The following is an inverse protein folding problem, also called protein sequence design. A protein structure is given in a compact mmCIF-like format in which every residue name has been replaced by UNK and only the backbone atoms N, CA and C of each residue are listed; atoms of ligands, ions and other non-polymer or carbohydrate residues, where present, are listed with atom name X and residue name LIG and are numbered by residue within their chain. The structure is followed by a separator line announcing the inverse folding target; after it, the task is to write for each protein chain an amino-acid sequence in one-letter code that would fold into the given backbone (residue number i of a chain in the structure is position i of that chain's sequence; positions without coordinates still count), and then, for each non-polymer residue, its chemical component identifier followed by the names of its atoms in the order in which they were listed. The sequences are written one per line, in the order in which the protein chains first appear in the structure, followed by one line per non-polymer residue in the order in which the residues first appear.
data_IF_276749822847
#
_entry.id   IF_276749822847
#
_cell.length_a   1.000
_cell.length_b   1.000
_cell.length_c   1.000
_cell.angle_alpha   90.00
_cell.angle_beta   90.00
_cell.angle_gamma   90.00
#
_symmetry.space_group_name_H-M   'P 1'
#
loop_
_entity.id
_entity.type
_entity.pdbx_description
1 polymer ?
#
# COMPACT_ATOMS: atom_id res chain seq x y z
N UNK A 1 2.05 -23.51 -2.66
CA UNK A 1 2.91 -22.88 -2.55
C UNK A 1 3.17 -21.56 -1.44
N UNK A 2 4.33 -21.44 -1.24
CA UNK A 2 5.12 -20.58 0.03
C UNK A 2 4.43 -19.71 0.62
N UNK A 3 3.38 -19.17 0.05
CA UNK A 3 2.49 -18.37 1.42
C UNK A 3 1.36 -19.19 2.21
N UNK A 4 1.66 -20.45 2.04
CA UNK A 4 0.73 -21.31 2.95
C UNK A 4 1.08 -21.48 4.20
N UNK A 5 2.35 -21.47 4.43
CA UNK A 5 3.32 -21.25 5.62
C UNK A 5 3.46 -20.03 5.96
N UNK A 6 3.99 -19.11 5.11
CA UNK A 6 4.06 -17.58 5.57
C UNK A 6 3.27 -16.59 5.22
N UNK A 7 2.70 -15.50 5.44
CA UNK A 7 2.22 -14.21 4.59
C UNK A 7 3.05 -13.61 3.60
N UNK A 8 2.78 -13.41 2.60
CA UNK A 8 3.97 -12.63 1.59
C UNK A 8 4.60 -11.65 2.29
N UNK A 9 4.47 -10.51 2.94
CA UNK A 9 5.42 -9.70 3.29
C UNK A 9 6.57 -10.24 4.15
N UNK A 10 6.16 -11.72 4.81
CA UNK A 10 7.45 -12.14 5.60
C UNK A 10 8.37 -12.61 4.64
N UNK A 11 7.95 -13.21 3.01
CA UNK A 11 8.68 -13.69 1.98
C UNK A 11 10.09 -12.89 2.33
N UNK A 12 11.40 -13.56 1.83
CA UNK A 12 12.82 -12.84 2.15
C UNK A 12 13.04 -12.91 0.91
N UNK A 13 13.66 -11.59 0.92
CA UNK A 13 14.04 -11.08 -0.87
C UNK A 13 15.85 -10.83 -0.33
N UNK A 14 16.48 -10.84 -0.89
CA UNK A 14 18.12 -11.28 -0.59
C UNK A 14 18.48 -11.48 0.93
N UNK A 15 17.78 -12.08 1.57
CA UNK A 15 17.83 -12.39 2.72
C UNK A 15 16.90 -11.61 4.08
N UNK A 16 16.46 -10.42 3.51
CA UNK A 16 15.50 -9.77 4.31
C UNK A 16 14.22 -9.76 4.46
N UNK A 17 13.58 -9.84 5.13
CA UNK A 17 11.68 -9.69 4.66
C UNK A 17 11.24 -8.68 3.98
N UNK A 18 10.38 -9.04 3.39
CA UNK A 18 10.32 -7.43 2.69
C UNK A 18 8.92 -6.43 3.17
N UNK A 19 8.62 -6.70 4.70
CA UNK A 19 7.69 -5.61 5.35
C UNK A 19 8.86 -5.30 6.51
N UNK A 20 9.88 -5.90 6.69
CA UNK A 20 11.31 -5.73 8.05
C UNK A 20 11.70 -4.67 7.04
N UNK A 21 12.36 -4.91 5.95
CA UNK A 21 12.83 -3.65 4.73
C UNK A 21 12.06 -2.60 5.03
N UNK A 22 10.98 -2.63 4.24
CA UNK A 22 10.20 -1.12 4.33
C UNK A 22 9.77 -0.44 6.00
N UNK A 23 9.91 -1.09 6.59
CA UNK A 23 9.41 -0.25 8.58
C UNK A 23 11.27 0.07 8.33
N UNK A 24 12.33 -0.67 8.15
CA UNK A 24 13.51 -0.29 8.42
C UNK A 24 13.72 1.15 7.66
N UNK A 25 13.63 0.79 5.97
CA UNK A 25 13.43 2.58 5.47
C UNK A 25 12.31 3.62 5.45
N UNK A 26 11.28 3.27 6.11
CA UNK A 26 10.65 4.42 7.09
C UNK A 26 11.19 5.16 7.92
N UNK A 27 11.67 4.33 8.74
CA UNK A 27 12.49 5.05 9.92
C UNK A 27 13.69 5.43 9.35
N UNK A 28 14.21 5.02 8.72
CA UNK A 28 15.87 6.28 8.11
C UNK A 28 15.33 6.93 7.64
N UNK A 29 13.90 7.38 6.83
CA UNK A 29 13.49 8.47 6.36
C UNK A 29 12.87 8.91 7.66
N UNK A 30 13.40 8.70 8.80
CA UNK A 30 12.11 9.60 9.77
C UNK A 30 10.44 9.38 10.35
N UNK A 31 10.67 8.24 9.70
CA UNK A 31 9.03 7.93 9.50
C UNK A 31 8.28 7.31 10.43
N UNK A 32 8.46 6.99 11.67
CA UNK A 32 8.38 6.61 12.89
C UNK A 32 6.89 6.10 13.84
N UNK A 33 6.10 6.68 13.01
CA UNK A 33 4.25 6.38 13.19
C UNK A 33 4.09 5.55 12.58
N UNK A 34 3.81 4.30 12.06
CA UNK A 34 3.95 2.76 11.48
C UNK A 34 2.90 2.12 11.80
N UNK A 35 1.94 1.83 11.29
CA UNK A 35 0.28 0.83 11.74
C UNK A 35 0.60 -0.27 10.40
N UNK A 36 0.98 -1.38 10.79
CA UNK A 36 0.75 -3.06 9.78
C UNK A 36 -0.61 -2.96 10.26
N UNK A 37 -1.42 -3.44 9.06
CA UNK A 37 -2.48 -3.76 9.10
C UNK A 37 -2.54 -5.42 8.32
N UNK A 38 -3.14 -6.60 9.67
CA UNK A 38 -2.87 -7.64 8.97
C UNK A 38 -4.09 -8.21 9.29
N UNK A 39 -3.93 -9.33 8.61
CA UNK A 39 -5.29 -10.68 8.43
C UNK A 39 -4.61 -11.82 8.57
N UNK A 40 -4.67 -12.01 7.51
CA UNK A 40 -4.15 -13.71 7.36
C UNK A 40 -2.54 -14.15 8.14
N UNK A 41 -2.47 -15.16 9.06
CA UNK A 41 -1.85 -14.93 9.72
C UNK A 41 -1.07 -14.55 10.50
N UNK A 42 -1.95 -13.26 11.37
CA UNK A 42 -2.02 -11.99 11.84
C UNK A 42 -0.78 -12.25 13.22
N UNK A 43 -0.80 -13.35 13.68
CA UNK A 43 0.07 -13.82 14.80
C UNK A 43 1.81 -13.40 14.83
N UNK A 44 2.11 -14.04 13.03
CA UNK A 44 2.83 -13.67 12.64
C UNK A 44 4.04 -12.74 12.50
N UNK A 45 3.29 -11.36 12.76
CA UNK A 45 3.16 -10.33 12.97
C UNK A 45 3.80 -9.31 14.46
N UNK A 46 2.98 -10.53 15.65
CA UNK A 46 3.57 -10.06 16.45
C UNK A 46 5.13 -9.54 17.04
N UNK A 47 5.97 -9.88 16.62
CA UNK A 47 7.10 -9.64 16.93
C UNK A 47 7.74 -8.16 15.86
N UNK A 48 7.32 -7.20 15.09
CA UNK A 48 7.41 -6.20 14.10
C UNK A 48 6.75 -5.38 15.74
N UNK A 49 5.79 -5.73 16.42
CA UNK A 49 5.81 -4.80 17.92
C UNK A 49 6.83 -4.57 18.99
N UNK A 50 7.67 -5.81 18.75
CA UNK A 50 8.76 -5.52 19.97
C UNK A 50 10.32 -5.16 18.88
N UNK A 51 10.02 -5.52 17.97
CA UNK A 51 11.45 -5.22 17.11
C UNK A 51 11.56 -3.78 16.82
N UNK A 52 10.42 -3.30 16.30
CA UNK A 52 10.55 -1.93 15.86
C UNK A 52 9.33 -0.59 16.46
N UNK A 53 8.70 -0.99 17.20
CA UNK A 53 7.30 -0.42 17.85
C UNK A 53 5.97 -0.41 17.34
N UNK A 54 6.22 -1.13 16.25
CA UNK A 54 4.95 -0.58 15.23
C UNK A 54 3.73 -0.91 15.75
N UNK A 55 2.73 -0.52 15.35
CA UNK A 55 1.40 -0.52 15.97
C UNK A 55 0.32 -1.55 15.14
N UNK A 56 -0.56 -2.51 15.35
CA UNK A 56 -0.76 -3.98 14.76
C UNK A 56 -2.11 -3.12 14.44
N UNK A 57 -2.69 -3.69 13.16
CA UNK A 57 -4.16 -3.68 12.65
C UNK A 57 -5.22 -4.54 12.53
N UNK A 58 -5.85 -5.08 12.92
CA UNK A 58 -6.52 -5.89 12.54
C UNK A 58 -7.54 -5.88 11.47
N UNK A 59 -7.59 -6.53 10.09
CA UNK A 59 -8.75 -6.50 9.40
C UNK A 59 -9.55 -7.54 9.50
N UNK A 60 -10.76 -7.60 10.02
CA UNK A 60 -11.47 -9.16 10.22
C UNK A 60 -11.91 -9.61 8.82
N UNK A 61 -11.83 -8.80 7.26
CA UNK A 61 -12.61 -8.67 6.44
C UNK A 61 -11.94 -9.71 5.32
N UNK A 62 -10.32 -9.35 5.76
CA UNK A 62 -9.05 -9.96 4.77
C UNK A 62 -9.70 -11.45 4.18
N UNK A 63 -10.30 -12.26 4.73
CA UNK A 63 -10.92 -13.35 3.56
C UNK A 63 -11.89 -13.08 2.48
N UNK A 64 -12.47 -12.36 3.08
CA UNK A 64 -13.91 -12.07 2.22
C UNK A 64 -13.62 -11.20 1.15
N UNK A 65 -13.12 -9.80 1.77
CA UNK A 65 -12.79 -8.43 0.59
C UNK A 65 -11.14 -8.38 0.22
N UNK A 66 -11.34 -7.63 -0.87
CA UNK A 66 -10.27 -7.53 -1.22
C UNK A 66 -9.58 -6.13 -0.33
N UNK A 67 -8.07 -5.05 -0.95
CA UNK A 67 -7.50 -4.27 -0.09
C UNK A 67 -8.50 -3.07 -0.32
N UNK A 68 -9.61 -2.84 -0.61
CA UNK A 68 -10.43 -1.84 -0.17
C UNK A 68 -10.75 -1.77 1.50
N UNK A 69 -11.14 -3.09 1.86
CA UNK A 69 -11.28 -3.38 3.10
C UNK A 69 -10.38 -2.85 4.11
N UNK A 70 -9.19 -3.20 3.42
CA UNK A 70 -7.80 -2.95 4.59
C UNK A 70 -7.75 -1.18 4.74
N UNK A 71 -7.85 -0.63 3.91
CA UNK A 71 -7.94 0.89 4.06
C UNK A 71 -9.41 1.77 4.37
N UNK A 72 -9.99 0.24 4.25
CA UNK A 72 -11.26 1.18 5.17
C UNK A 72 -11.49 1.24 6.83
N UNK A 73 -10.53 -0.36 7.40
CA UNK A 73 -10.00 -0.19 8.30
C UNK A 73 -9.46 0.42 8.98
N UNK A 74 -8.62 0.88 8.38
CA UNK A 74 -7.21 2.22 8.49
C UNK A 74 -7.87 3.57 8.43
N UNK A 75 -9.01 3.68 7.68
CA UNK A 75 -9.57 4.90 7.37
C UNK A 75 -9.33 5.93 8.62
N UNK A 76 -9.48 6.04 9.82
CA UNK A 76 -9.31 6.61 10.63
C UNK A 76 -7.65 7.49 10.75
N UNK A 77 -6.68 6.79 10.24
CA UNK A 77 -5.54 6.80 10.02
C UNK A 77 -5.05 8.35 9.54
N UNK A 78 -5.91 8.20 8.51
CA UNK A 78 -5.59 8.77 7.09
C UNK A 78 -6.33 10.49 7.50
N UNK A 79 -7.15 10.06 8.01
CA UNK A 79 -7.81 11.85 8.78
C UNK A 79 -6.92 12.29 9.28
N UNK A 80 -7.28 14.03 8.45
CA UNK A 80 -6.03 15.40 8.87
C UNK A 80 -4.79 14.48 8.85
N UNK A 81 -3.90 13.85 8.27
CA UNK A 81 -2.43 13.84 8.22
C UNK A 81 -2.26 13.59 6.75
N UNK A 82 -0.78 13.54 6.37
CA UNK A 82 -0.22 13.11 5.59
C UNK A 82 0.48 11.77 5.77
N UNK A 83 0.29 10.50 5.01
CA UNK A 83 0.74 9.20 5.05
C UNK A 83 1.54 8.73 4.10
N UNK A 84 2.34 7.45 4.29
CA UNK A 84 2.48 6.45 3.19
C UNK A 84 1.80 5.53 3.08
N UNK A 85 1.19 4.97 2.46
CA UNK A 85 0.22 3.66 2.02
C UNK A 85 1.63 2.52 1.33
N UNK A 86 1.65 1.31 1.81
CA UNK A 86 2.29 0.22 1.18
C UNK A 86 1.69 -0.91 1.43
N UNK A 87 1.97 -1.42 0.33
CA UNK A 87 1.87 -2.91 -0.05
C UNK A 87 2.96 -3.96 0.93
N UNK A 88 2.46 -5.12 1.64
CA UNK A 88 3.63 -5.02 2.54
C UNK A 88 4.65 -6.58 1.93
N UNK A 89 4.50 -6.56 0.42
CA UNK A 89 4.84 -7.56 -0.48
C UNK A 89 5.85 -6.62 -1.34
N UNK A 90 6.32 -5.47 -1.43
CA UNK A 90 6.78 -4.66 -2.05
C UNK A 90 8.04 -4.52 -1.68
N UNK A 91 9.43 -4.58 -2.71
CA UNK A 91 10.77 -5.13 -1.89
C UNK A 91 11.35 -3.61 -2.99
N UNK A 92 11.77 -2.71 -2.36
CA UNK A 92 12.25 -1.78 -2.73
C UNK A 92 13.76 -1.49 -2.69
N UNK A 93 14.89 -1.67 -3.21
CA UNK A 93 16.30 -1.72 -3.40
C UNK A 93 16.47 -0.82 -2.65
N UNK A 94 16.36 0.68 -2.93
CA UNK A 94 16.68 1.71 -2.72
C UNK A 94 15.42 2.37 -1.74
N UNK A 95 15.54 3.46 -0.68
CA UNK A 95 14.88 3.88 0.33
C UNK A 95 14.35 5.23 -0.51
N UNK A 96 13.16 5.30 -1.00
CA UNK A 96 12.16 6.40 -1.70
C UNK A 96 11.20 7.06 -0.73
N UNK A 97 11.66 7.13 0.43
CA UNK A 97 10.74 7.93 1.33
C UNK A 97 11.51 9.04 1.96
N UNK A 98 10.65 9.63 2.10
CA UNK A 98 11.43 10.91 2.79
C UNK A 98 10.34 11.49 3.91
N UNK A 99 11.17 12.63 5.14
CA UNK A 99 10.32 13.29 6.06
C UNK A 99 9.18 13.71 5.55
N UNK A 100 9.12 14.43 4.12
CA UNK A 100 8.36 15.67 3.46
C UNK A 100 8.35 15.17 2.24
N UNK A 101 7.25 15.35 1.50
CA UNK A 101 6.66 15.16 0.25
C UNK A 101 5.74 16.06 -0.37
N UNK A 102 6.13 16.59 -1.47
CA UNK A 102 5.37 17.93 -2.04
C UNK A 102 4.34 17.68 -2.48
N UNK A 103 3.52 16.73 -2.57
CA UNK A 103 2.10 16.48 -2.76
C UNK A 103 2.03 15.13 -2.65
N UNK A 104 0.52 14.87 -2.88
CA UNK A 104 0.05 12.92 -3.11
C UNK A 104 0.52 12.41 -4.59
N UNK A 105 1.40 11.53 -4.70
CA UNK A 105 1.63 10.48 -5.71
C UNK A 105 1.76 8.83 -5.48
N UNK A 106 1.12 8.44 -6.48
CA UNK A 106 1.61 6.42 -6.51
C UNK A 106 2.58 6.24 -7.26
N UNK A 107 3.77 5.27 -6.77
CA UNK A 107 5.11 4.92 -7.42
C UNK A 107 4.61 3.88 -8.61
N UNK A 108 4.91 4.32 -9.42
CA UNK A 108 4.80 3.32 -11.00
C UNK A 108 6.15 2.91 -11.63
N UNK A 109 6.03 1.30 -12.06
CA UNK A 109 7.14 0.90 -12.68
C UNK A 109 6.63 1.02 -14.15
N UNK A 110 7.55 0.84 -15.45
CA UNK A 110 7.48 0.76 -16.86
C UNK A 110 7.59 -1.24 -16.98
N UNK A 111 6.82 -1.68 -17.85
CA UNK A 111 6.68 -2.59 -18.45
C UNK A 111 7.13 -2.82 -19.74
N UNK A 112 8.30 -3.20 -20.44
CA UNK A 112 8.47 -3.52 -21.66
C UNK A 112 8.02 -4.89 -22.05
N UNK A 113 6.91 -4.64 -22.92
CA UNK A 113 5.79 -5.59 -23.74
C UNK A 113 4.26 -5.22 -22.66
N UNK A 114 4.22 -6.45 -22.69
CA UNK A 114 2.44 -6.84 -22.32
C UNK A 114 2.70 -6.96 -21.02
N UNK A 115 1.44 -6.30 -20.60
CA UNK A 115 1.79 -6.41 -18.65
C UNK A 115 -0.42 -6.85 -18.65
N UNK A 116 -0.12 -7.21 -17.81
CA UNK A 116 -1.83 -7.49 -17.23
C UNK A 116 -2.30 -6.25 -16.00
N UNK A 117 -1.09 -5.82 -15.44
CA UNK A 117 -1.10 -4.78 -14.24
C UNK A 117 -2.11 -3.49 -14.67
N UNK A 118 -2.63 -3.13 -13.53
CA UNK A 118 -3.13 -1.57 -13.45
C UNK A 118 -2.04 -0.64 -14.41
N UNK A 119 -2.12 -0.04 -15.31
CA UNK A 119 -1.75 0.88 -16.54
C UNK A 119 -1.82 2.34 -15.88
N UNK A 120 -1.65 2.82 -16.01
CA UNK A 120 -1.29 4.27 -15.68
C UNK A 120 -1.70 5.14 -16.93
N UNK A 121 -2.50 5.71 -17.58
CA UNK A 121 -2.86 7.23 -18.13
C UNK A 121 -2.21 8.46 -17.77
N UNK A 122 -1.20 8.88 -18.42
CA UNK A 122 -0.91 10.38 -17.70
C UNK A 122 -1.42 11.86 -18.28
N UNK A 123 -1.45 12.61 -18.10
CA UNK A 123 -1.84 14.38 -18.90
C UNK A 123 -0.27 14.43 -18.95
N UNK A 124 -0.18 15.69 -19.49
CA UNK A 124 0.92 16.02 -20.65
C UNK A 124 1.92 17.20 -19.23
N UNK A 125 1.46 17.07 -17.81
CA UNK A 125 1.86 17.56 -17.04
C UNK A 125 2.35 16.15 -15.87
N UNK A 126 2.18 14.89 -16.21
CA UNK A 126 2.13 13.72 -15.64
C UNK A 126 1.79 13.52 -14.04
N UNK A 127 0.31 14.17 -14.70
CA UNK A 127 -1.05 14.20 -13.22
C UNK A 127 -1.53 12.78 -14.36
N UNK A 128 -2.13 11.57 -13.26
CA UNK A 128 -3.00 10.63 -13.48
C UNK A 128 -3.99 11.26 -13.83
N UNK A 129 -4.36 10.55 -15.09
CA UNK A 129 -5.92 10.79 -15.53
C UNK A 129 -6.64 9.78 -15.64
N UNK A 130 -6.22 7.97 -15.78
CA UNK A 130 -7.12 7.28 -16.05
C UNK A 130 -6.09 5.89 -15.43
N UNK A 131 -6.59 4.89 -15.42
CA UNK A 131 -6.14 3.63 -15.01
C UNK A 131 -7.12 2.39 -15.34
N UNK A 132 -6.24 1.39 -16.11
CA UNK A 132 -7.13 0.60 -16.58
C UNK A 132 -6.22 -0.98 -16.65
N UNK A 133 -7.01 -1.98 -16.82
CA UNK A 133 -6.28 -3.06 -16.31
C UNK A 133 -5.82 -3.92 -17.80
N UNK A 134 -4.19 -3.85 -17.83
CA UNK A 134 -3.45 -4.47 -18.78
C UNK A 134 -3.31 -3.10 -19.98
N UNK A 135 -1.87 -3.45 -20.54
CA UNK A 135 -1.64 -2.08 -21.57
C UNK A 135 -0.31 -3.06 -22.28
N UNK A 136 0.31 -2.53 -22.85
CA UNK A 136 1.47 -2.61 -23.71
C UNK A 136 2.55 -1.39 -23.42
N UNK A 137 3.99 -1.49 -23.32
CA UNK A 137 4.89 -0.34 -23.06
C UNK A 137 4.52 0.74 -22.43
N UNK A 138 3.75 0.36 -21.17
CA UNK A 138 3.43 1.16 -20.16
C UNK A 138 3.81 1.46 -18.98
N UNK A 139 3.36 2.59 -17.97
CA UNK A 139 3.15 2.85 -16.90
C UNK A 139 2.37 1.99 -15.83
N UNK A 140 2.80 1.02 -15.13
CA UNK A 140 1.89 0.53 -14.06
C UNK A 140 1.94 0.66 -12.91
N UNK A 141 0.95 0.73 -11.81
CA UNK A 141 0.79 0.95 -10.42
C UNK A 141 1.71 -0.11 -9.76
N UNK A 142 2.29 0.22 -9.30
CA UNK A 142 3.75 -1.07 -8.14
C UNK A 142 3.47 -1.27 -7.19
N UNK A 143 2.78 0.15 -6.60
CA UNK A 143 2.62 -0.52 -4.91
C UNK A 143 2.28 0.73 -3.60
N UNK A 144 3.95 1.52 -3.28
CA UNK A 144 3.72 2.45 -2.51
C UNK A 144 3.36 3.85 -3.29
N UNK A 145 2.51 4.25 -2.28
CA UNK A 145 1.44 5.79 -2.68
C UNK A 145 2.11 6.39 -1.35
N UNK A 146 2.05 7.89 -1.52
CA UNK A 146 1.73 9.06 -0.63
C UNK A 146 0.76 9.70 -0.78
N UNK A 147 -0.04 9.75 0.28
CA UNK A 147 -1.22 10.70 0.34
C UNK A 147 -1.05 11.98 1.16
N UNK A 148 -1.02 13.06 0.58
CA UNK A 148 -1.16 14.50 1.26
C UNK A 148 -2.41 14.70 2.17
N UNK A 149 -2.97 15.45 3.32
CA UNK A 149 -3.48 15.55 4.42
C UNK A 149 -4.72 16.00 3.40
N UNK A 150 -4.33 16.36 1.79
CA UNK A 150 -5.64 17.45 1.52
C UNK A 150 -6.12 16.18 0.17
N UNK A 151 -5.48 15.67 -0.13
CA UNK A 151 -5.80 14.43 -1.08
C UNK A 151 -6.45 13.16 -0.09
N UNK A 152 -6.28 13.18 1.24
CA UNK A 152 -6.94 11.85 2.53
C UNK A 152 -8.18 12.33 2.66
N UNK A 153 -8.32 14.01 2.74
CA UNK A 153 -9.67 14.79 2.71
C UNK A 153 -10.70 14.22 1.55
N UNK A 154 -10.09 14.18 0.42
CA UNK A 154 -11.04 13.89 -0.94
C UNK A 154 -10.91 12.39 -1.09
N UNK A 155 -10.00 11.42 -1.01
CA UNK A 155 -10.49 10.54 -0.66
C UNK A 155 -11.00 9.60 -0.01
N UNK A 156 -11.07 10.09 1.30
CA UNK A 156 -11.83 9.48 2.28
C UNK A 156 -13.62 9.27 1.98
N UNK A 157 -14.56 10.28 1.73
CA UNK A 157 -15.44 10.30 1.33
C UNK A 157 -16.18 9.15 0.48
N UNK A 158 -15.28 9.44 -0.53
CA UNK A 158 -15.34 8.43 -1.89
C UNK A 158 -15.10 6.59 -1.34
N UNK A 159 -14.17 6.76 -0.22
CA UNK A 159 -13.79 5.38 0.01
C UNK A 159 -14.79 4.78 0.94
N UNK A 160 -15.47 5.64 1.64
CA UNK A 160 -16.68 5.51 2.57
C UNK A 160 -18.15 5.09 1.90
N UNK A 161 -18.39 6.15 0.74
CA UNK A 161 -19.03 5.33 -0.44
C UNK A 161 -19.27 4.37 -0.98
N UNK A 162 -18.27 3.87 -1.27
CA UNK A 162 -17.49 2.48 -2.20
C UNK A 162 -17.98 1.56 -1.53
N UNK A 163 -17.16 1.16 -0.07
CA UNK A 163 -17.29 0.26 0.93
C UNK A 163 -18.57 -0.46 1.31
N UNK A 164 -20.09 1.35 0.95
CA UNK A 164 -20.99 0.56 1.53
C UNK A 164 -22.03 -0.08 0.13
N UNK A 165 -21.35 0.00 -1.25
CA UNK A 165 -22.22 -0.38 -2.05
C UNK A 165 -21.54 -1.90 -2.35
N UNK A 166 -22.96 -2.67 -2.62
CA UNK A 166 -22.89 -4.21 -2.77
C UNK A 166 -22.26 -4.12 -4.09
N UNK A 167 -21.64 -5.32 -4.23
CA UNK A 167 -20.87 -6.02 -5.35
C UNK A 167 -19.24 -4.72 -5.41
N UNK A 168 -19.15 -4.06 -4.20
CA UNK A 168 -17.62 -3.78 -4.36
C UNK A 168 -16.19 -4.08 -3.41
N UNK A 169 -17.06 -5.59 -3.05
CA UNK A 169 -16.03 -6.01 -2.02
C UNK A 169 -14.88 -6.39 -2.65
N UNK A 170 -14.60 -6.74 -3.84
CA UNK A 170 -13.27 -7.33 -4.94
C UNK A 170 -12.86 -6.15 -4.86
N UNK A 171 -13.11 -4.64 -5.00
CA UNK A 171 -12.76 -3.47 -5.43
C UNK A 171 -11.47 -3.40 -4.58
N UNK A 172 -10.01 -2.67 -5.17
CA UNK A 172 -8.72 -2.04 -4.69
C UNK A 172 -9.41 -0.69 -4.54
N UNK A 173 -8.34 0.03 -3.74
CA UNK A 173 -8.11 0.95 -3.26
C UNK A 173 -7.52 1.91 -4.18
#
# INVERSE_FOLDING_TARGET
PITYEIPKGMIKVLGERMVDRQIEQLNQAGITDITVIVGYMKEKFEYLRDKYGVKLLYNPEYATKNNLSTIWHARKLLYGKNCYILSSDNWLRENIYHSYEGGAWYCAAFSDGDTKEWVIGTNKKGRMTDVMEGGRNSWYMYGPAYFSREFSEKFLPVLERYYEIPGTEQYYW
#
